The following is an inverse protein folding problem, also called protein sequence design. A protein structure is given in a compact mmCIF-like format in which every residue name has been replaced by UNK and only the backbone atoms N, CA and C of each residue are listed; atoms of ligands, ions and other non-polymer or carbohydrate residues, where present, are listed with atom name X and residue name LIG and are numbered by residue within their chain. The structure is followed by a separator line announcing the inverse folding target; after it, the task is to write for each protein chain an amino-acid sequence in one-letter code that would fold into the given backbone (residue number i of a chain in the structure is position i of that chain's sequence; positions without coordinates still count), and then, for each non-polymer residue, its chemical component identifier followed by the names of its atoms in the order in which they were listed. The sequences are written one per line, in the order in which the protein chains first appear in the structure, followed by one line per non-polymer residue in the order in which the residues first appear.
data_IF_832525105344
#
_entry.id   IF_832525105344
#
_cell.length_a   1.000
_cell.length_b   1.000
_cell.length_c   1.000
_cell.angle_alpha   90.00
_cell.angle_beta   90.00
_cell.angle_gamma   90.00
#
_symmetry.space_group_name_H-M   'P 1'
#
loop_
_entity.id
_entity.type
_entity.pdbx_description
1 polymer ?
#
# COMPACT_ATOMS: atom_id res chain seq x y z
N UNK A 1 -0.74 0.64 -17.75
CA UNK A 1 -0.38 -0.61 -17.17
C UNK A 1 0.91 -0.54 -15.23
N UNK A 2 0.35 0.83 -14.62
CA UNK A 2 1.29 0.89 -13.86
C UNK A 2 1.43 -0.26 -12.19
N UNK A 3 0.49 -1.12 -12.26
CA UNK A 3 -0.07 -1.88 -11.46
C UNK A 3 -0.50 -3.06 -11.45
N UNK A 4 0.06 -4.36 -12.05
CA UNK A 4 -0.42 -5.52 -12.57
C UNK A 4 -1.29 -6.35 -11.40
N UNK A 5 -1.12 -5.73 -10.40
CA UNK A 5 -1.68 -7.06 -9.42
C UNK A 5 -2.72 -5.89 -8.44
N UNK A 6 -3.24 -4.83 -9.20
CA UNK A 6 -4.53 -4.58 -8.56
C UNK A 6 -4.65 -3.35 -8.67
N UNK A 7 -5.53 -2.35 -8.31
CA UNK A 7 -5.50 -1.06 -8.58
C UNK A 7 -4.57 -0.07 -7.87
N UNK A 8 -4.03 0.84 -8.13
CA UNK A 8 -3.34 1.94 -7.48
C UNK A 8 -3.69 2.17 -6.14
N UNK A 9 -2.97 2.33 -5.11
CA UNK A 9 -3.96 2.74 -3.81
C UNK A 9 -2.87 4.41 -3.68
N UNK A 10 -3.78 5.05 -2.51
CA UNK A 10 -3.00 6.13 -1.84
C UNK A 10 -3.50 5.92 -0.47
N UNK A 11 -2.13 5.86 0.10
CA UNK A 11 -1.29 5.62 1.20
C UNK A 11 -0.84 6.69 2.49
N UNK A 12 -1.46 6.87 3.46
CA UNK A 12 -1.09 8.09 4.07
C UNK A 12 0.38 7.66 4.55
N UNK A 13 1.26 6.60 4.32
CA UNK A 13 2.72 6.68 4.89
C UNK A 13 2.53 5.23 4.21
N UNK A 14 4.01 5.19 3.61
CA UNK A 14 4.73 4.02 3.53
C UNK A 14 6.17 3.84 4.26
N UNK A 15 6.10 2.74 5.40
CA UNK A 15 6.94 2.39 6.13
C UNK A 15 7.69 0.84 5.90
N UNK A 16 8.75 0.70 6.77
CA UNK A 16 9.46 -0.39 6.66
C UNK A 16 9.03 -1.84 7.27
N UNK A 17 8.60 -2.88 6.78
CA UNK A 17 8.08 -4.12 7.59
C UNK A 17 8.76 -4.17 8.98
N UNK A 18 10.82 -3.85 9.20
CA UNK A 18 11.28 -4.10 10.10
C UNK A 18 11.07 -2.74 11.31
N UNK A 19 10.20 -1.36 11.09
CA UNK A 19 9.76 -0.56 12.17
C UNK A 19 9.21 -1.14 13.08
N UNK A 20 9.83 -0.65 14.14
CA UNK A 20 8.92 -1.33 15.56
C UNK A 20 7.83 -1.38 15.46
N UNK A 21 7.11 -0.28 15.60
CA UNK A 21 5.79 -0.04 15.89
C UNK A 21 4.84 -1.00 14.06
N UNK A 22 5.03 -0.88 12.79
CA UNK A 22 4.71 -1.84 11.97
C UNK A 22 5.27 -3.16 12.38
N UNK A 23 6.45 -3.45 12.59
CA UNK A 23 6.28 -5.34 12.86
C UNK A 23 5.49 -5.53 14.33
N UNK A 24 5.23 -4.69 14.89
CA UNK A 24 3.78 -4.93 15.53
C UNK A 24 2.74 -4.88 15.44
N UNK A 25 2.22 -3.84 14.50
CA UNK A 25 1.01 -4.30 13.86
C UNK A 25 0.50 -5.69 12.89
N UNK A 26 2.09 -5.61 11.82
CA UNK A 26 1.60 -6.96 11.44
C UNK A 26 1.54 -8.06 12.29
N UNK A 27 2.10 -8.31 13.36
CA UNK A 27 2.23 -9.54 14.35
C UNK A 27 0.90 -9.76 15.12
N UNK A 28 -0.05 -8.34 15.19
CA UNK A 28 -1.22 -8.20 15.83
C UNK A 28 -2.46 -9.10 14.54
N UNK A 29 -1.89 -8.23 13.14
CA UNK A 29 -2.64 -8.62 12.22
C UNK A 29 -2.37 -10.26 11.70
N UNK A 30 -1.13 -10.95 12.55
CA UNK A 30 -0.92 -12.29 11.97
C UNK A 30 -0.03 -12.54 10.53
N UNK A 31 0.09 -11.31 10.13
CA UNK A 31 0.88 -11.02 8.66
C UNK A 31 2.43 -11.23 9.36
N UNK A 32 2.90 -12.91 8.46
CA UNK A 32 4.35 -13.09 8.70
C UNK A 32 4.64 -12.18 7.02
N UNK A 33 6.25 -11.86 7.43
CA UNK A 33 7.04 -11.84 6.27
C UNK A 33 8.58 -12.31 6.15
N UNK A 34 9.06 -13.06 5.19
CA UNK A 34 10.02 -13.71 5.33
C UNK A 34 11.70 -12.64 5.59
N UNK A 35 10.88 -11.39 5.07
CA UNK A 35 12.09 -9.57 4.94
C UNK A 35 11.50 -8.43 5.69
N UNK A 36 13.03 -8.42 6.54
CA UNK A 36 12.49 -6.97 7.54
C UNK A 36 12.66 -5.53 6.95
N UNK A 37 12.71 -5.45 5.47
CA UNK A 37 12.85 -3.62 4.70
C UNK A 37 11.68 -4.29 3.69
N UNK A 38 10.29 -4.90 4.01
CA UNK A 38 9.50 -4.77 2.76
C UNK A 38 8.74 -3.42 2.96
N UNK A 39 8.52 -2.96 1.84
CA UNK A 39 7.85 -1.50 1.94
C UNK A 39 6.47 -1.62 2.35
N UNK A 40 5.90 -0.96 3.47
CA UNK A 40 4.25 -1.43 3.79
C UNK A 40 3.79 -0.16 3.56
N UNK A 41 2.81 0.14 2.90
CA UNK A 41 1.60 0.69 2.62
C UNK A 41 0.96 0.83 4.11
N UNK A 42 0.34 2.18 4.60
CA UNK A 42 -0.51 1.90 5.90
C UNK A 42 -1.36 2.91 5.46
N UNK A 43 -3.00 2.84 5.64
CA UNK A 43 -3.84 3.18 5.88
C UNK A 43 -3.99 3.85 4.19
N UNK A 44 -4.42 3.11 3.66
CA UNK A 44 -4.40 2.79 2.26
C UNK A 44 -6.04 2.92 1.52
N UNK A 45 -6.28 3.58 0.22
CA UNK A 45 -7.29 3.95 0.06
C UNK A 45 -7.41 2.69 -1.71
N UNK A 46 -8.15 2.56 -2.45
CA UNK A 46 -7.92 2.25 -3.68
C UNK A 46 -8.14 3.77 -4.33
N UNK A 47 -7.44 3.85 -5.58
CA UNK A 47 -7.38 4.74 -6.33
C UNK A 47 -8.43 3.72 -7.46
N UNK A 48 -9.65 4.99 -7.50
CA UNK A 48 -10.34 3.95 -8.66
C UNK A 48 -9.93 4.26 -10.17
N UNK A 49 -9.78 2.98 -10.80
CA UNK A 49 -8.78 2.93 -12.34
C UNK A 49 -9.41 3.67 -13.18
N UNK A 50 -11.09 4.00 -12.88
CA UNK A 50 -11.76 4.41 -13.74
C UNK A 50 -11.66 5.75 -14.03
N UNK A 51 -10.77 6.80 -13.20
CA UNK A 51 -9.99 8.00 -13.24
C UNK A 51 -8.75 8.18 -13.61
N UNK A 52 -7.93 7.13 -13.70
CA UNK A 52 -6.43 7.57 -14.10
C UNK A 52 -5.99 8.39 -15.10
N UNK A 53 -7.31 8.85 -15.92
CA UNK A 53 -7.06 9.95 -17.30
C UNK A 53 -8.15 11.08 -16.87
N UNK A 54 -8.52 11.45 -15.96
CA UNK A 54 -9.93 12.06 -15.35
C UNK A 54 -9.86 12.79 -13.86
N UNK A 55 -8.73 12.69 -13.24
CA UNK A 55 -8.67 13.41 -11.82
C UNK A 55 -8.56 12.32 -10.72
N UNK A 56 -7.66 10.90 -10.86
CA UNK A 56 -7.56 10.64 -10.21
C UNK A 56 -6.43 11.04 -9.35
N UNK A 57 -6.74 11.59 -7.98
CA UNK A 57 -5.69 12.43 -6.81
C UNK A 57 -5.47 11.58 -5.77
N UNK A 58 -3.69 11.54 -5.48
CA UNK A 58 -3.34 11.21 -4.24
C UNK A 58 -3.39 12.69 -3.55
N UNK A 59 -3.27 12.80 -2.59
CA UNK A 59 -3.02 13.59 -2.00
C UNK A 59 -1.65 13.41 -0.63
N UNK A 60 -1.49 12.24 -1.40
CA UNK A 60 -0.46 11.02 0.10
C UNK A 60 0.47 10.76 -0.72
N UNK A 61 0.76 9.33 -0.86
CA UNK A 61 1.65 8.44 -1.31
C UNK A 61 0.97 7.42 -2.16
N UNK A 62 0.94 8.17 -3.52
CA UNK A 62 0.13 7.08 -4.53
C UNK A 62 1.53 5.56 -4.66
N UNK A 63 0.52 4.60 -4.33
CA UNK A 63 1.44 3.39 -4.68
C UNK A 63 0.87 2.32 -5.56
N UNK A 64 2.10 1.54 -5.66
CA UNK A 64 1.39 -0.14 -6.47
C UNK A 64 1.69 -1.10 -5.36
N UNK A 65 0.42 -2.01 -4.46
CA UNK A 65 1.21 -2.75 -3.56
C UNK A 65 0.98 -4.48 -4.16
N UNK A 66 2.00 -5.50 -3.72
CA UNK A 66 1.49 -6.76 -4.23
C UNK A 66 0.36 -7.33 -3.76
N UNK A 67 -0.12 -7.07 -2.03
CA UNK A 67 -0.76 -7.30 -1.84
C UNK A 67 -2.08 -5.90 -1.58
N UNK A 68 -3.14 -5.82 -2.56
CA UNK A 68 -3.91 -4.68 -2.35
C UNK A 68 -5.83 -5.49 -1.94
N UNK A 69 -5.49 -6.13 -1.09
CA UNK A 69 -6.77 -7.09 -0.18
C UNK A 69 -7.33 -5.95 0.77
N UNK A 70 -8.38 -5.21 -0.13
CA UNK A 70 -9.64 -4.77 0.65
C UNK A 70 -9.66 -3.03 0.46
N UNK A 71 -10.97 -2.69 0.17
CA UNK A 71 -11.01 -1.30 -0.33
C UNK A 71 -10.84 -0.64 1.21
N UNK A 72 -10.22 -0.85 1.84
CA UNK A 72 -10.14 -0.25 3.54
C UNK A 72 -8.99 -0.94 4.56
N UNK A 73 -8.00 -1.53 3.48
CA UNK A 73 -6.75 -2.55 4.35
C UNK A 73 -6.04 -1.11 5.02
N UNK A 74 -6.16 -1.55 6.42
CA UNK A 74 -4.63 -0.79 6.89
C UNK A 74 -3.72 -0.83 6.89
N UNK A 75 -3.34 -2.02 6.14
CA UNK A 75 -1.81 -2.48 5.81
C UNK A 75 -2.01 -3.31 4.18
N UNK A 76 -0.69 -2.26 3.37
CA UNK A 76 -0.62 -2.99 1.70
C UNK A 76 0.81 -3.32 2.02
N UNK A 77 0.93 -4.50 1.35
CA UNK A 77 2.64 -5.40 1.41
C UNK A 77 3.29 -4.82 0.09
N UNK A 78 4.29 -4.63 0.03
CA UNK A 78 4.84 -5.03 -0.88
C UNK A 78 4.67 -3.57 -2.24
N UNK A 79 4.70 -2.38 -0.91
CA UNK A 79 4.21 -1.16 -2.01
C UNK A 79 5.51 -0.39 -2.66
N UNK A 80 5.21 -0.25 -3.59
CA UNK A 80 6.62 0.83 -4.56
C UNK A 80 5.55 2.11 -5.09
N UNK A 81 6.25 3.39 -4.78
CA UNK A 81 5.51 4.04 -5.63
C UNK A 81 5.31 4.20 -7.06
N UNK A 82 4.82 4.88 -7.57
CA UNK A 82 4.08 5.56 -9.09
C UNK A 82 3.48 6.90 -9.09
N UNK A 83 3.45 7.43 -9.75
CA UNK A 83 3.17 8.73 -10.70
C UNK A 83 2.04 8.46 -10.77
N UNK A 84 0.93 9.28 -10.54
CA UNK A 84 -0.29 9.29 -10.74
C UNK A 84 -0.59 9.98 -12.41
#
# INVERSE_FOLDING_TARGET
SQCNTGPVQCCQSVQSSGDPGVTSLLGLLGIVLDGANVPIGLTCSPINVLGLGQGASCDANPVCCEDNSSEYSLVSVGCVPVNL
#
